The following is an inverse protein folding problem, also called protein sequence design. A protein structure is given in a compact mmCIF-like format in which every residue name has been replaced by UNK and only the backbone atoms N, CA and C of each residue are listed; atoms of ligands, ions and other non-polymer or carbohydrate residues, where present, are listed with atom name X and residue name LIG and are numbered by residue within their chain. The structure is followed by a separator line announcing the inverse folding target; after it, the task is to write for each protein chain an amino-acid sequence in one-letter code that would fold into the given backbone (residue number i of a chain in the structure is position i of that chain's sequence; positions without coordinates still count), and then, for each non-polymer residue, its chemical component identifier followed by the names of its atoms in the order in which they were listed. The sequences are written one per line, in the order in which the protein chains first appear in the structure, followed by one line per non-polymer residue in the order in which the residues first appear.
data_IF_865991613039
#
_entry.id   IF_865991613039
#
_cell.length_a   1.000
_cell.length_b   1.000
_cell.length_c   1.000
_cell.angle_alpha   90.00
_cell.angle_beta   90.00
_cell.angle_gamma   90.00
#
_symmetry.space_group_name_H-M   'P 1'
#
loop_
_entity.id
_entity.type
_entity.pdbx_description
1 polymer ?
#
# COMPACT_ATOMS: atom_id res chain seq x y z
N UNK A 1 13.85 -5.76 -17.45
CA UNK A 1 13.64 -6.33 -16.77
C UNK A 1 14.42 -5.79 -15.41
N UNK A 2 13.77 -5.88 -13.94
CA UNK A 2 14.18 -5.53 -13.17
C UNK A 2 13.26 -6.79 -12.01
N UNK A 3 14.51 -7.92 -11.72
CA UNK A 3 13.62 -8.69 -10.85
C UNK A 3 14.60 -8.52 -10.09
N UNK A 4 15.66 -8.20 -9.54
CA UNK A 4 16.55 -8.47 -8.62
C UNK A 4 16.22 -7.73 -7.53
N UNK A 5 15.53 -6.58 -7.33
CA UNK A 5 16.04 -5.69 -6.19
C UNK A 5 14.77 -5.97 -5.11
N UNK A 6 13.33 -5.76 -5.27
CA UNK A 6 12.36 -5.94 -4.42
C UNK A 6 12.52 -6.98 -3.58
N UNK A 7 13.00 -7.97 -3.78
CA UNK A 7 12.70 -9.41 -2.94
C UNK A 7 13.87 -9.45 -1.62
N UNK A 8 14.85 -8.25 -2.02
CA UNK A 8 16.26 -8.74 -1.65
C UNK A 8 15.88 -7.95 -0.07
N UNK A 9 15.42 -6.63 -0.09
CA UNK A 9 15.30 -5.71 0.48
C UNK A 9 13.90 -6.51 1.97
N UNK A 10 13.04 -7.67 1.52
CA UNK A 10 12.15 -7.76 1.99
C UNK A 10 12.78 -9.12 3.00
N UNK A 11 13.85 -9.55 2.71
CA UNK A 11 14.30 -10.60 3.43
C UNK A 11 15.36 -9.99 4.78
N UNK A 12 15.90 -9.04 4.25
CA UNK A 12 16.50 -8.60 5.68
C UNK A 12 15.51 -7.93 6.68
N UNK A 13 14.45 -7.80 6.55
CA UNK A 13 13.48 -7.17 7.28
C UNK A 13 12.95 -8.25 8.42
N UNK A 14 13.33 -7.90 9.65
CA UNK A 14 12.61 -9.23 10.97
C UNK A 14 11.28 -8.61 10.96
N UNK A 15 10.37 -9.81 10.36
CA UNK A 15 9.22 -9.70 10.73
C UNK A 15 8.65 -9.75 11.89
N UNK A 16 7.42 -9.36 11.77
CA UNK A 16 6.51 -8.89 13.12
C UNK A 16 6.39 -10.33 13.51
N UNK A 17 6.59 -10.41 14.95
CA UNK A 17 6.21 -11.47 15.41
C UNK A 17 5.55 -11.33 16.79
N UNK A 18 4.62 -10.19 16.74
CA UNK A 18 4.29 -10.05 18.03
C UNK A 18 4.47 -8.82 19.66
N UNK A 19 6.13 -8.71 18.71
CA UNK A 19 7.03 -8.49 19.79
C UNK A 19 7.23 -6.48 18.97
N UNK A 20 7.30 -5.86 20.22
CA UNK A 20 7.95 -4.24 19.94
C UNK A 20 6.96 -3.43 18.35
N UNK A 21 5.74 -3.92 18.27
CA UNK A 21 4.78 -2.92 17.26
C UNK A 21 5.34 -1.53 17.10
N UNK A 22 5.77 -0.63 18.08
CA UNK A 22 6.35 0.63 17.90
C UNK A 22 7.57 0.27 16.69
N UNK A 23 8.09 -0.24 17.08
CA UNK A 23 9.12 -0.71 15.99
C UNK A 23 9.28 -1.24 14.94
N UNK A 24 8.82 -2.41 14.85
CA UNK A 24 8.30 -2.79 13.20
C UNK A 24 7.13 -1.21 12.41
N UNK A 25 6.60 -0.95 13.05
CA UNK A 25 5.53 0.00 12.78
C UNK A 25 6.88 1.07 11.84
N UNK A 26 7.53 1.84 12.79
CA UNK A 26 8.59 2.68 12.46
C UNK A 26 9.09 2.12 11.15
N UNK A 27 9.58 0.88 10.60
CA UNK A 27 10.95 0.31 9.89
C UNK A 27 9.65 0.27 8.31
N UNK A 28 8.07 -0.17 9.03
CA UNK A 28 7.51 -0.22 7.68
C UNK A 28 7.21 1.03 7.04
N UNK A 29 6.88 2.16 7.63
CA UNK A 29 6.63 3.33 7.01
C UNK A 29 7.88 3.56 6.60
N UNK A 30 9.42 3.35 6.94
CA UNK A 30 10.48 4.55 6.35
C UNK A 30 10.75 3.31 4.85
N UNK A 31 10.32 2.21 5.18
CA UNK A 31 10.21 1.21 3.70
C UNK A 31 9.14 1.73 2.78
N UNK A 32 7.57 2.28 3.29
CA UNK A 32 6.79 2.39 2.46
C UNK A 32 7.54 4.11 1.84
N UNK A 33 8.32 4.65 2.41
CA UNK A 33 8.43 6.07 2.40
C UNK A 33 9.67 6.31 1.42
N UNK A 34 10.37 5.00 1.32
CA UNK A 34 11.80 4.75 0.35
C UNK A 34 11.23 4.61 -0.80
N UNK A 35 10.51 3.94 -1.05
CA UNK A 35 9.59 3.56 -2.14
C UNK A 35 8.83 4.25 -2.71
N UNK A 36 8.71 5.21 -2.03
CA UNK A 36 7.08 6.65 -2.23
C UNK A 36 5.77 5.56 -2.78
N UNK A 37 5.65 4.96 -1.31
CA UNK A 37 4.16 4.10 -0.81
C UNK A 37 3.86 4.46 -0.07
N UNK A 38 4.45 5.47 0.46
CA UNK A 38 3.59 6.26 2.32
C UNK A 38 2.29 7.21 1.91
N UNK A 39 2.43 7.60 0.40
CA UNK A 39 1.43 8.41 -0.09
C UNK A 39 -0.49 7.90 0.58
N UNK A 40 -0.57 6.09 1.05
CA UNK A 40 -1.42 5.75 0.28
C UNK A 40 -1.82 5.14 2.17
N UNK A 41 -0.72 5.80 3.14
CA UNK A 41 -0.79 5.94 4.64
C UNK A 41 -1.70 7.15 4.84
N UNK A 42 -1.52 7.94 3.94
CA UNK A 42 -2.11 9.64 4.40
C UNK A 42 -3.40 10.03 3.65
N UNK A 43 -3.37 9.54 2.10
CA UNK A 43 -4.50 9.46 1.86
C UNK A 43 -5.73 8.68 1.35
N UNK A 44 -6.96 8.88 2.01
CA UNK A 44 -8.49 8.38 1.33
C UNK A 44 -8.20 7.72 0.37
N UNK A 45 -9.09 6.82 -0.20
CA UNK A 45 -9.60 6.22 -1.55
C UNK A 45 -10.63 7.12 -2.39
N UNK A 46 -9.74 7.35 -3.06
CA UNK A 46 -11.05 8.74 -4.23
C UNK A 46 -12.20 7.96 -4.11
N UNK A 47 -13.14 9.04 -4.19
CA UNK A 47 -14.59 9.18 -3.96
C UNK A 47 -15.14 9.63 -5.91
N UNK A 48 -16.40 8.59 -5.86
CA UNK A 48 -16.72 9.04 -7.14
C UNK A 48 -17.63 10.30 -7.27
N UNK A 49 -17.46 11.17 -8.31
CA UNK A 49 -17.90 12.62 -8.16
C UNK A 49 -19.72 12.42 -8.12
N UNK A 50 -20.42 13.25 -7.63
CA UNK A 50 -21.66 12.94 -7.55
C UNK A 50 -22.62 13.43 -9.00
N UNK A 51 -23.42 12.78 -9.91
CA UNK A 51 -23.89 13.08 -10.89
C UNK A 51 -25.01 14.21 -11.40
N UNK A 52 -24.79 15.04 -11.87
CA UNK A 52 -25.51 15.95 -12.50
C UNK A 52 -24.29 17.18 -12.45
N UNK A 53 -23.35 17.19 -11.80
CA UNK A 53 -22.07 18.55 -11.02
C UNK A 53 -21.86 18.79 -12.88
N UNK A 54 -21.67 20.27 -12.82
CA UNK A 54 -20.66 21.04 -13.89
C UNK A 54 -19.42 19.92 -13.99
N UNK A 55 -18.99 19.84 -15.40
CA UNK A 55 -17.71 18.94 -15.91
C UNK A 55 -17.94 17.36 -15.63
N UNK A 56 -18.81 16.93 -14.92
CA UNK A 56 -18.94 16.20 -14.74
C UNK A 56 -18.22 14.48 -15.00
N UNK A 57 -18.11 14.69 -16.74
CA UNK A 57 -17.33 13.73 -17.35
C UNK A 57 -16.00 13.83 -17.38
N UNK A 58 -15.67 15.37 -16.96
CA UNK A 58 -13.64 15.63 -16.48
C UNK A 58 -13.79 15.59 -15.62
N UNK A 59 -14.59 15.19 -14.26
CA UNK A 59 -14.24 14.78 -13.07
C UNK A 59 -14.52 13.55 -13.03
N UNK A 60 -15.49 12.65 -13.73
CA UNK A 60 -15.30 11.07 -13.51
C UNK A 60 -14.02 10.71 -14.10
N UNK A 61 -13.05 11.72 -15.49
CA UNK A 61 -12.39 11.02 -15.67
C UNK A 61 -11.15 11.14 -15.47
N UNK A 62 -11.11 12.33 -14.32
CA UNK A 62 -10.35 12.36 -12.92
C UNK A 62 -9.86 11.45 -12.05
N UNK A 63 -11.30 11.09 -11.44
CA UNK A 63 -11.44 9.88 -10.68
C UNK A 63 -11.08 8.64 -10.98
N UNK A 64 -10.90 8.41 -11.95
CA UNK A 64 -10.80 7.15 -12.96
C UNK A 64 -9.25 7.38 -12.72
N UNK A 65 -8.43 8.39 -12.78
CA UNK A 65 -7.26 8.12 -13.24
C UNK A 65 -6.04 8.55 -11.95
N UNK A 66 -6.95 9.05 -10.74
CA UNK A 66 -6.64 8.82 -9.17
C UNK A 66 -7.02 7.71 -8.81
N UNK A 67 -8.11 6.88 -9.03
CA UNK A 67 -8.59 5.71 -8.37
C UNK A 67 -7.86 4.14 -8.62
N UNK A 68 -7.19 4.73 -10.02
CA UNK A 68 -5.83 3.79 -10.41
C UNK A 68 -4.85 3.31 -10.53
N UNK A 69 -4.44 4.91 -10.01
CA UNK A 69 -3.19 5.10 -9.32
C UNK A 69 -3.06 4.96 -7.70
N UNK A 70 -4.00 4.86 -6.84
CA UNK A 70 -4.45 4.76 -5.44
C UNK A 70 -4.56 3.00 -5.16
N UNK A 71 -5.14 2.37 -6.02
CA UNK A 71 -5.26 1.28 -6.14
C UNK A 71 -3.83 0.15 -6.90
N UNK A 72 -3.06 0.82 -7.28
CA UNK A 72 -1.91 0.15 -7.47
C UNK A 72 -0.83 0.10 -6.54
N UNK A 73 -1.20 1.61 -5.70
CA UNK A 73 -0.06 2.02 -5.02
C UNK A 73 -0.62 0.76 -3.49
N UNK A 74 -1.72 1.39 -3.05
CA UNK A 74 -1.96 0.56 -1.86
C UNK A 74 -2.22 -0.49 -2.20
N UNK A 75 -2.54 -1.79 -3.66
CA UNK A 75 -1.87 -3.08 -2.99
C UNK A 75 -0.75 -3.54 -3.04
N UNK A 76 0.25 -2.58 -3.25
CA UNK A 76 1.77 -3.00 -3.61
C UNK A 76 2.56 -2.69 -1.79
N UNK A 77 1.62 -1.68 -1.28
CA UNK A 77 2.16 -0.98 0.35
C UNK A 77 1.36 -2.06 0.99
N UNK A 78 0.04 -2.71 0.97
CA UNK A 78 -0.60 -3.86 1.42
C UNK A 78 0.37 -5.17 1.36
N UNK A 79 1.13 -5.57 0.07
CA UNK A 79 1.75 -6.54 0.06
C UNK A 79 3.28 -6.80 0.92
N UNK A 80 3.54 -5.52 1.05
CA UNK A 80 4.79 -5.55 2.21
C UNK A 80 4.64 -5.67 3.45
N UNK A 81 3.17 -4.88 3.56
CA UNK A 81 3.02 -5.22 5.02
C UNK A 81 2.29 -6.52 5.60
N UNK A 82 1.79 -6.94 4.68
CA UNK A 82 1.30 -8.45 4.49
C UNK A 82 2.68 -9.20 4.37
N UNK A 83 3.90 -9.49 3.95
CA UNK A 83 5.20 -10.17 3.90
C UNK A 83 5.60 -9.90 5.02
N UNK A 84 6.03 -8.65 5.50
CA UNK A 84 6.65 -8.53 6.62
C UNK A 84 6.06 -9.04 8.48
N UNK A 85 4.69 -9.44 7.94
CA UNK A 85 3.98 -10.03 9.55
C UNK A 85 4.74 -11.50 9.57
N UNK A 86 5.05 -12.08 10.50
CA UNK A 86 5.14 -13.77 11.01
C UNK A 86 4.21 -14.45 10.24
N UNK A 87 4.98 -15.80 9.46
CA UNK A 87 3.30 -16.80 9.43
C UNK A 87 2.36 -16.63 10.51
N UNK A 88 3.27 -17.03 11.69
CA UNK A 88 2.73 -17.56 12.76
C UNK A 88 1.89 -16.53 13.28
N UNK A 89 1.59 -15.01 12.55
CA UNK A 89 0.69 -14.36 13.49
C UNK A 89 0.10 -13.69 12.20
N UNK A 90 0.06 -13.64 11.16
CA UNK A 90 -0.25 -13.63 9.92
C UNK A 90 -2.27 -13.96 9.86
N UNK A 91 -1.72 -15.29 9.88
CA UNK A 91 -2.53 -16.31 9.29
C UNK A 91 -2.92 -16.69 8.17
N UNK A 92 -3.72 -17.04 7.71
CA UNK A 92 -4.43 -16.94 6.13
C UNK A 92 -4.81 -15.70 5.88
N UNK A 93 -4.25 -14.70 5.45
CA UNK A 93 -5.09 -13.94 4.68
C UNK A 93 -5.04 -13.63 3.69
N UNK A 94 -6.76 -14.00 3.24
CA UNK A 94 -6.85 -14.37 1.94
C UNK A 94 -6.23 -12.97 1.14
N UNK A 95 -5.60 -12.99 -0.37
CA UNK A 95 -5.21 -11.76 -1.55
C UNK A 95 -6.85 -11.51 -2.09
N UNK A 96 -7.45 -11.41 -1.52
CA UNK A 96 -8.84 -10.58 -2.61
C UNK A 96 -8.45 -8.99 -1.50
#
# INVERSE_FOLDING_TARGET
MTTGSDASYMKAIKQFNGIDFPLWKKMIEGILEFLELDYVLYTLKPFPPTFGIEDYDEKMYEYHFKLEQWEKVNKFAKRIIKRSISDGIRGVFDDD
#
